data_IF_126063880308
#
_entry.id   IF_126063880308
#
_cell.length_a   1.000
_cell.length_b   1.000
_cell.length_c   1.000
_cell.angle_alpha   90.00
_cell.angle_beta   90.00
_cell.angle_gamma   90.00
#
_symmetry.space_group_name_H-M   'P 1'
#
loop_
_entity.id
_entity.type
_entity.pdbx_description
1 polymer ?
#
# COMPACT_ATOMS: atom_id res chain seq x y z
N UNK A 1 7.64 30.43 -9.30
CA UNK A 1 7.36 29.26 -10.57
C UNK A 1 6.51 27.70 -9.81
N UNK A 2 5.09 28.43 -10.65
CA UNK A 2 3.87 27.72 -10.16
C UNK A 2 4.15 25.96 -10.08
N UNK A 3 3.79 25.32 -9.24
CA UNK A 3 3.50 23.72 -9.15
C UNK A 3 2.25 23.40 -10.61
N UNK A 4 2.79 22.29 -11.24
CA UNK A 4 1.52 21.46 -11.93
C UNK A 4 1.03 21.06 -10.85
N UNK A 5 -0.22 20.43 -11.85
CA UNK A 5 -1.04 19.85 -11.46
C UNK A 5 -0.60 18.27 -10.81
N UNK A 6 0.32 17.84 -11.56
CA UNK A 6 0.89 16.49 -11.17
C UNK A 6 2.08 17.01 -9.77
N UNK A 7 2.74 17.97 -9.79
CA UNK A 7 3.51 18.14 -8.56
C UNK A 7 2.28 18.08 -7.48
N UNK A 8 1.10 19.04 -7.64
CA UNK A 8 0.52 19.22 -6.40
C UNK A 8 -0.39 17.74 -6.01
N UNK A 9 -0.85 16.57 -7.02
CA UNK A 9 -1.02 15.72 -6.52
C UNK A 9 0.23 14.79 -5.94
N UNK A 10 1.69 15.13 -6.32
CA UNK A 10 2.49 14.37 -5.74
C UNK A 10 3.01 14.86 -3.97
N UNK A 11 2.45 15.99 -3.92
CA UNK A 11 2.88 16.55 -2.56
C UNK A 11 1.65 16.22 -1.59
N UNK A 12 0.13 15.98 -2.01
CA UNK A 12 -1.17 15.13 -1.50
C UNK A 12 -0.29 14.01 -1.46
N UNK A 13 -0.26 13.16 -1.89
CA UNK A 13 -0.12 11.14 -1.75
C UNK A 13 1.12 11.68 -0.33
N UNK A 14 2.00 12.27 -0.65
CA UNK A 14 3.02 12.09 0.54
C UNK A 14 2.66 12.59 1.70
N UNK A 15 1.59 13.77 1.94
CA UNK A 15 0.95 13.99 2.94
C UNK A 15 0.33 12.51 3.39
N UNK A 16 -0.23 12.37 2.69
CA UNK A 16 -1.74 11.18 2.96
C UNK A 16 -0.94 9.74 3.40
N UNK A 17 0.24 9.96 2.58
CA UNK A 17 1.13 8.32 3.32
C UNK A 17 1.64 8.92 4.87
N UNK A 18 1.46 9.80 5.25
CA UNK A 18 1.98 10.25 6.56
C UNK A 18 1.46 9.13 7.81
N UNK A 19 0.23 8.82 7.30
CA UNK A 19 -0.69 7.99 8.50
C UNK A 19 -0.07 6.37 8.33
N UNK A 20 0.46 6.00 7.47
CA UNK A 20 0.57 5.06 7.11
C UNK A 20 2.55 4.24 8.13
N UNK A 21 2.44 3.21 8.08
CA UNK A 21 3.85 2.80 9.05
C UNK A 21 5.00 2.62 8.16
N UNK A 22 5.98 3.79 7.51
CA UNK A 22 6.97 3.08 6.68
C UNK A 22 8.04 1.62 7.21
N UNK A 23 7.48 0.97 6.24
CA UNK A 23 7.96 -0.05 6.50
C UNK A 23 9.18 -0.74 5.23
N UNK A 24 10.30 -1.23 5.97
CA UNK A 24 11.25 -2.38 4.63
C UNK A 24 10.74 -3.41 4.22
N UNK A 25 11.43 -3.71 3.21
CA UNK A 25 10.56 -4.98 2.23
C UNK A 25 10.65 -6.44 3.45
N UNK A 26 11.69 -6.40 3.81
CA UNK A 26 11.83 -7.98 5.18
C UNK A 26 11.17 -7.77 6.29
N UNK A 27 10.59 -6.61 6.42
CA UNK A 27 9.74 -6.10 7.64
C UNK A 27 8.30 -6.59 7.01
N UNK A 28 7.82 -6.20 5.49
CA UNK A 28 6.83 -6.62 4.99
C UNK A 28 6.45 -7.88 4.88
N UNK A 29 7.42 -8.65 4.21
CA UNK A 29 7.76 -10.17 3.94
C UNK A 29 7.35 -10.79 5.42
N UNK A 30 7.74 -10.35 6.50
CA UNK A 30 7.59 -11.56 7.99
C UNK A 30 6.52 -10.71 8.10
N UNK A 31 5.98 -9.77 8.18
CA UNK A 31 4.48 -9.59 8.34
C UNK A 31 3.17 -10.38 7.97
N UNK A 32 3.41 -10.27 6.08
CA UNK A 32 2.67 -10.91 5.52
C UNK A 32 2.76 -12.90 5.98
N UNK A 33 3.72 -13.30 6.64
CA UNK A 33 4.49 -14.51 6.72
C UNK A 33 3.32 -15.03 7.99
N UNK A 34 3.48 -14.28 8.97
CA UNK A 34 2.69 -14.20 10.49
C UNK A 34 1.59 -14.03 10.29
N UNK A 35 0.76 -13.49 9.60
CA UNK A 35 -0.63 -13.51 9.04
C UNK A 35 -1.41 -13.01 10.11
N UNK A 36 -1.11 -12.29 11.04
CA UNK A 36 -1.74 -11.80 11.91
C UNK A 36 -2.56 -10.49 11.73
N UNK A 37 -4.02 -10.22 10.55
CA UNK A 37 -4.18 -9.14 9.97
C UNK A 37 -3.54 -8.08 9.66
N UNK A 38 -2.16 -8.13 8.96
CA UNK A 38 -1.37 -6.71 8.65
C UNK A 38 -1.78 -6.72 7.20
N UNK A 39 -2.30 -5.12 7.07
CA UNK A 39 -2.08 -4.43 5.65
C UNK A 39 -1.30 -3.95 5.27
N UNK A 40 -0.46 -4.82 3.94
CA UNK A 40 0.82 -3.79 3.56
C UNK A 40 0.41 -3.23 2.14
N UNK A 41 1.00 -1.92 1.67
CA UNK A 41 0.86 -1.16 0.74
C UNK A 41 1.95 -1.06 0.16
N UNK A 42 1.85 -1.54 -1.15
CA UNK A 42 3.16 -1.18 -1.91
C UNK A 42 3.44 0.13 -3.47
N UNK A 43 3.72 1.07 -3.04
CA UNK A 43 3.22 1.80 -4.08
C UNK A 43 4.27 3.36 -4.25
N UNK A 44 4.24 4.32 -4.87
CA UNK A 44 4.83 5.56 -5.07
C UNK A 44 4.02 6.62 -5.12
N UNK A 45 4.85 7.70 -5.44
CA UNK A 45 4.03 9.26 -5.44
C UNK A 45 4.12 9.54 -6.87
N UNK A 46 5.65 8.88 -7.39
CA UNK A 46 4.80 9.44 -8.86
C UNK A 46 4.05 8.49 -10.20
N UNK A 47 3.14 7.59 -9.35
CA UNK A 47 2.34 6.31 -9.88
C UNK A 47 1.01 7.55 -10.20
N UNK A 48 0.23 7.54 -11.31
CA UNK A 48 -1.02 8.71 -11.17
C UNK A 48 -2.08 7.27 -10.66
N UNK A 49 -2.15 5.82 -10.94
CA UNK A 49 -3.10 4.66 -10.06
C UNK A 49 -3.04 5.13 -8.36
N UNK A 50 -1.46 4.93 -8.17
CA UNK A 50 -1.22 4.68 -6.48
C UNK A 50 -1.58 6.33 -5.77
N UNK A 51 -1.36 7.45 -6.99
CA UNK A 51 -1.85 8.62 -6.09
C UNK A 51 -3.19 8.29 -5.72
N UNK A 52 -4.32 7.57 -6.92
CA UNK A 52 -5.77 7.79 -6.76
C UNK A 52 -6.06 6.85 -5.75
N UNK A 53 -5.27 5.70 -5.82
CA UNK A 53 -5.66 4.13 -5.01
C UNK A 53 -5.25 4.94 -2.73
N UNK A 54 -4.38 5.45 -2.98
CA UNK A 54 -3.78 6.01 -1.71
C UNK A 54 -5.02 7.16 -0.78
N UNK A 55 -5.90 7.61 -2.06
CA UNK A 55 -6.99 8.91 -1.68
C UNK A 55 -7.71 7.94 -1.11
N UNK A 56 -8.30 7.20 -1.67
CA UNK A 56 -8.96 5.98 -0.98
C UNK A 56 -8.69 4.90 0.06
N UNK A 57 -7.32 4.64 0.18
CA UNK A 57 -6.77 4.13 1.51
C UNK A 57 -6.41 4.89 2.58
N UNK A 58 -5.85 5.79 2.29
CA UNK A 58 -5.26 6.93 3.41
C UNK A 58 -7.09 7.37 4.40
N UNK A 59 -7.87 7.59 3.41
CA UNK A 59 -8.81 7.96 4.29
C UNK A 59 -9.92 7.30 5.25
N UNK A 60 -9.91 5.78 4.86
CA UNK A 60 -10.37 4.60 5.33
C UNK A 60 -9.74 4.31 6.29
N UNK A 61 -8.13 4.37 6.37
CA UNK A 61 -7.54 3.65 7.56
C UNK A 61 -7.51 5.09 8.70
N UNK A 62 -7.36 6.35 8.42
CA UNK A 62 -8.13 7.21 9.30
C UNK A 62 -8.89 7.20 10.01
N UNK A 63 -10.15 6.87 9.20
CA UNK A 63 -11.53 6.66 9.29
C UNK A 63 -12.13 5.58 10.88
N UNK A 64 -11.16 4.33 10.06
CA UNK A 64 -11.56 2.87 10.67
C UNK A 64 -10.22 2.72 11.68
N UNK A 65 -9.24 3.34 11.61
CA UNK A 65 -7.91 2.97 12.64
C UNK A 65 -7.67 1.83 11.87
N UNK A 66 -7.09 2.15 11.31
CA UNK A 66 -6.49 0.65 10.37
C UNK A 66 -4.89 0.81 10.15
N UNK A 67 -4.06 -0.11 10.60
CA UNK A 67 -2.83 0.23 10.49
C UNK A 67 -2.27 -0.48 9.00
N UNK A 68 -1.43 0.34 8.16
CA UNK A 68 -0.78 0.19 7.06
C UNK A 68 0.20 0.13 7.06
N UNK A 69 0.70 -0.76 6.46
CA UNK A 69 2.21 -0.63 6.29
C UNK A 69 2.82 -0.62 5.21
N UNK A 70 3.89 0.65 5.03
CA UNK A 70 4.02 1.14 3.70
C UNK A 70 5.52 0.93 3.10
N UNK A 71 5.73 0.29 1.78
CA UNK A 71 6.84 -0.33 1.14
C UNK A 71 6.59 0.27 0.03
N UNK A 72 7.60 2.00 0.09
CA UNK A 72 8.10 2.35 -1.03
C UNK A 72 8.48 1.32 -2.20
N UNK A 73 7.76 1.65 -3.43
CA UNK A 73 8.18 0.62 -4.43
C UNK A 73 9.56 1.29 -4.85
N UNK A 74 10.38 2.55 -4.93
CA UNK A 74 11.35 2.39 -5.48
C UNK A 74 12.08 3.52 -4.76
N UNK A 75 11.93 2.68 -3.12
CA UNK A 75 13.18 3.58 -2.42
C UNK A 75 14.35 2.45 -2.62
N UNK A 76 15.36 3.40 -2.91
CA UNK A 76 16.53 3.22 -3.45
C UNK A 76 17.72 2.51 -2.88
N UNK A 77 17.31 2.23 -1.12
CA UNK A 77 18.07 1.23 -0.47
C UNK A 77 17.77 0.40 -0.35
N UNK A 78 16.49 -0.45 -1.08
CA UNK A 78 16.18 -1.77 -1.19
C UNK A 78 15.44 -1.83 -2.67
N UNK A 79 16.45 -1.84 -3.34
CA UNK A 79 15.94 -2.01 -4.95
C UNK A 79 15.77 -3.56 -5.28
N UNK A 80 16.90 -4.18 -4.69
CA UNK A 80 16.95 -5.80 -4.83
C UNK A 80 15.77 -6.43 -4.28
N UNK A 81 15.58 -6.05 -2.84
CA UNK A 81 14.74 -6.51 -1.68
C UNK A 81 13.20 -6.22 -2.08
N UNK A 82 12.62 -4.99 -2.99
CA UNK A 82 11.58 -4.63 -2.92
C UNK A 82 11.20 -5.43 -4.48
N UNK A 83 11.95 -5.63 -5.53
CA UNK A 83 11.89 -6.87 -6.73
C UNK A 83 11.63 -8.02 -6.11
N UNK A 84 12.14 -8.50 -5.64
CA UNK A 84 12.12 -10.32 -4.70
C UNK A 84 10.84 -10.27 -3.69
N UNK A 85 10.52 -9.25 -3.46
CA UNK A 85 9.04 -9.46 -2.39
C UNK A 85 7.93 -9.20 -3.15
N UNK A 86 8.15 -8.16 -4.69
CA UNK A 86 6.86 -8.63 -5.21
C UNK A 86 7.32 -10.06 -6.17
N UNK A 87 8.10 -10.48 -6.12
CA UNK A 87 8.11 -11.58 -7.42
C UNK A 87 7.23 -12.63 -6.26
N UNK A 88 8.16 -12.80 -4.97
CA UNK A 88 6.84 -13.66 -4.28
C UNK A 88 5.54 -13.78 -4.06
N UNK A 89 5.16 -12.65 -3.82
CA UNK A 89 3.92 -12.34 -3.38
C UNK A 89 3.04 -12.11 -5.22
N UNK A 90 3.59 -12.01 -6.18
CA UNK A 90 2.95 -11.63 -7.55
C UNK A 90 2.21 -10.22 -7.55
N UNK A 91 3.24 -9.28 -7.40
CA UNK A 91 2.72 -8.11 -7.38
C UNK A 91 3.70 -7.54 -8.57
N UNK A 92 2.89 -7.55 -9.82
CA UNK A 92 3.13 -7.19 -11.13
C UNK A 92 3.13 -5.54 -11.59
N UNK A 93 2.27 -5.13 -10.85
CA UNK A 93 2.19 -3.15 -11.07
C UNK A 93 1.69 -3.04 -9.68
N UNK A 94 2.16 -1.44 -9.27
CA UNK A 94 1.64 -0.65 -8.57
C UNK A 94 0.38 0.50 -9.22
N UNK A 95 -0.51 0.54 -7.27
CA UNK A 95 -0.52 0.00 -6.29
C UNK A 95 -0.80 -1.38 -6.13
N UNK A 96 -0.17 -1.91 -4.81
CA UNK A 96 -0.44 -2.89 -4.55
C UNK A 96 -0.81 -3.18 -3.55
N UNK A 97 -2.15 -3.86 -2.86
CA UNK A 97 -2.40 -4.18 -1.29
C UNK A 97 -2.45 -5.44 -1.48
N UNK A 98 -2.08 -5.87 -0.14
CA UNK A 98 -1.47 -7.14 0.05
C UNK A 98 -2.29 -7.37 1.68
N UNK A 99 -2.93 -7.89 2.24
CA UNK A 99 -3.24 -8.56 3.48
C UNK A 99 -3.04 -10.13 3.41
N UNK A 100 -2.77 -10.24 4.81
CA UNK A 100 -2.71 -11.97 5.44
C UNK A 100 -3.14 -11.80 6.76
N UNK A 101 -3.93 -12.97 7.29
CA UNK A 101 -4.58 -13.01 8.26
C UNK A 101 -4.81 -14.54 8.42
N UNK A 102 -5.28 -15.42 9.51
CA UNK A 102 -5.32 -16.52 9.46
C UNK A 102 -6.75 -17.38 8.98
N UNK A 103 -7.71 -16.37 8.69
CA UNK A 103 -8.92 -16.55 8.23
C UNK A 103 -8.89 -16.52 6.84
N UNK A 104 -8.50 -15.82 6.37
CA UNK A 104 -8.07 -15.11 4.96
C UNK A 104 -7.31 -15.70 4.00
N UNK A 105 -6.26 -15.86 4.77
CA UNK A 105 -4.89 -16.44 4.34
C UNK A 105 -4.57 -14.80 3.80
N UNK A 106 -3.61 -15.20 2.54
CA UNK A 106 -3.02 -14.38 1.51
C UNK A 106 -3.36 -13.78 0.51
N UNK A 107 -3.75 -12.35 0.55
CA UNK A 107 -4.95 -11.57 -0.03
C UNK A 107 -3.96 -10.82 -1.46
N UNK A 108 -3.69 -10.64 -2.23
CA UNK A 108 -3.23 -9.36 -3.24
C UNK A 108 -4.13 -8.84 -4.44
N UNK A 109 -4.02 -7.89 -4.52
CA UNK A 109 -4.39 -6.93 -5.61
C UNK A 109 -4.28 -5.94 -6.04
N UNK A 110 -3.63 -6.10 -7.10
CA UNK A 110 -2.86 -4.67 -8.08
C UNK A 110 -4.39 -3.74 -8.69
N UNK A 111 -5.03 -3.18 -8.06
CA UNK A 111 -6.29 -3.16 -8.57
C UNK A 111 -6.59 -1.47 -7.85
N UNK A 112 -6.13 -0.23 -8.76
CA UNK A 112 -6.61 0.96 -8.01
C UNK A 112 -7.89 1.60 -7.93
N UNK A 113 -8.90 0.38 -8.99
CA UNK A 113 -9.93 1.03 -9.15
C UNK A 113 -11.03 0.49 -8.06
N UNK A 114 -10.27 -0.45 -7.01
CA UNK A 114 -11.35 -0.70 -5.73
C UNK A 114 -11.97 0.00 -4.82
N UNK A 115 -13.17 0.18 -4.63
CA UNK A 115 -13.96 0.87 -3.72
C UNK A 115 -13.19 0.46 -2.19
N UNK A 116 -13.70 1.62 -1.79
CA UNK A 116 -13.60 1.86 -0.14
C UNK A 116 -13.98 0.70 0.53
N UNK A 117 -15.54 0.09 0.21
CA UNK A 117 -16.16 -0.82 0.96
C UNK A 117 -15.64 -1.91 0.35
N UNK A 118 -15.29 -2.24 -0.72
CA UNK A 118 -13.99 -3.92 -1.50
C UNK A 118 -12.89 -3.74 -0.50
N UNK A 119 -12.44 -2.70 -0.42
CA UNK A 119 -10.95 -2.71 0.55
C UNK A 119 -11.24 -3.46 1.89
N UNK A 120 -12.51 -2.47 2.45
CA UNK A 120 -12.70 -3.08 3.75
C UNK A 120 -12.68 -3.96 4.18
N UNK A 121 -13.67 -4.99 3.01
CA UNK A 121 -13.90 -6.60 3.26
C UNK A 121 -12.48 -6.87 2.61
N UNK A 122 -11.73 -6.69 2.07
CA UNK A 122 -10.49 -7.69 1.86
C UNK A 122 -9.65 -7.27 2.84
N UNK A 123 -9.72 -6.45 3.58
CA UNK A 123 -8.57 -6.51 4.63
C UNK A 123 -9.33 -6.61 5.99
N UNK A 124 -10.81 -7.22 6.07
CA UNK A 124 -11.51 -7.89 7.18
C UNK A 124 -12.06 -6.78 8.28
N UNK A 125 -12.46 -5.67 7.61
CA UNK A 125 -13.10 -4.55 8.73
C UNK A 125 -14.49 -4.17 8.83
N UNK A 126 -15.06 -4.32 9.53
CA UNK A 126 -16.84 -4.37 9.66
C UNK A 126 -17.23 -2.93 9.73
#
# INVERSE_FOLDING_TARGET
MENTKKQKDIETYLEQVKIFTETTPAEADQLLEDGENNVVYIGRETCPYCRRFVGKLSKLAEDYNVKVHYVHSKHPDYTEEIETLREKYDVPTVPGLLYSSKSAGLIVKCDSSLEPEEILEIIEVN
#
